data_IF_562957769511
#
_entry.id   IF_562957769511
#
_cell.length_a   1.000
_cell.length_b   1.000
_cell.length_c   1.000
_cell.angle_alpha   90.00
_cell.angle_beta   90.00
_cell.angle_gamma   90.00
#
_symmetry.space_group_name_H-M   'P 1'
#
loop_
_entity.id
_entity.type
_entity.pdbx_description
1 polymer ?
#
# COMPACT_ATOMS: atom_id res chain seq x y z
N UNK A 1 24.57 20.03 -50.22
CA UNK A 1 23.02 20.07 -50.52
C UNK A 1 21.91 19.81 -49.61
N UNK A 2 21.44 20.70 -49.64
CA UNK A 2 20.08 20.91 -48.33
C UNK A 2 18.76 20.44 -48.81
N UNK A 3 18.32 19.62 -48.18
CA UNK A 3 16.96 19.09 -47.83
C UNK A 3 16.16 19.99 -47.18
N UNK A 4 15.14 20.13 -47.88
CA UNK A 4 13.88 21.42 -46.58
C UNK A 4 13.12 20.65 -45.80
N UNK A 5 12.47 20.82 -44.52
CA UNK A 5 11.17 20.87 -44.42
C UNK A 5 10.78 19.38 -43.91
N UNK A 6 10.08 18.72 -42.91
CA UNK A 6 9.09 18.72 -42.20
C UNK A 6 8.79 18.73 -40.81
N UNK A 7 7.91 19.71 -41.02
CA UNK A 7 6.97 19.79 -39.00
C UNK A 7 6.83 18.97 -38.35
N UNK A 8 6.94 18.67 -37.21
CA UNK A 8 5.67 18.36 -36.54
C UNK A 8 5.37 19.23 -35.34
N UNK A 9 4.40 19.56 -35.15
CA UNK A 9 2.73 20.09 -34.69
C UNK A 9 2.67 18.59 -33.60
N UNK A 10 1.92 19.01 -32.39
CA UNK A 10 1.31 18.25 -31.91
C UNK A 10 2.10 17.24 -30.62
N UNK A 11 1.51 17.60 -29.42
CA UNK A 11 0.41 17.23 -28.77
C UNK A 11 1.05 17.81 -27.14
N UNK A 12 0.39 19.15 -26.74
CA UNK A 12 0.29 18.78 -25.37
C UNK A 12 -0.85 17.96 -24.72
N UNK A 13 -0.59 17.27 -23.73
CA UNK A 13 -1.56 16.21 -23.28
C UNK A 13 -0.90 16.11 -21.55
N UNK A 14 -1.38 17.28 -20.72
CA UNK A 14 -1.96 17.12 -19.42
C UNK A 14 -1.34 15.92 -18.91
N UNK A 15 -0.16 16.22 -17.78
CA UNK A 15 -0.46 14.71 -17.05
C UNK A 15 -0.08 15.78 -15.34
N UNK A 16 -0.64 16.94 -15.33
CA UNK A 16 -0.86 17.71 -14.12
C UNK A 16 -2.09 17.46 -13.53
N UNK A 17 -2.21 15.96 -12.46
CA UNK A 17 -3.39 15.87 -12.00
C UNK A 17 -3.42 14.50 -11.33
N UNK A 18 -2.03 14.54 -10.67
CA UNK A 18 -1.45 13.22 -9.56
C UNK A 18 -0.52 14.00 -8.45
N UNK A 19 -1.67 15.24 -8.13
CA UNK A 19 -0.72 16.04 -6.82
C UNK A 19 -1.56 16.56 -6.22
N UNK A 20 -2.74 16.51 -6.45
CA UNK A 20 -3.84 17.55 -5.67
C UNK A 20 -4.23 16.14 -4.38
N UNK A 21 -4.62 14.82 -4.76
CA UNK A 21 -5.08 14.17 -3.54
C UNK A 21 -4.11 13.69 -2.48
N UNK A 22 -2.53 13.81 -3.33
CA UNK A 22 -1.48 13.10 -2.63
C UNK A 22 -1.41 14.09 -1.14
N UNK A 23 -1.88 15.48 -1.27
CA UNK A 23 -1.56 16.39 -0.80
C UNK A 23 -2.51 16.80 0.94
N UNK A 24 -3.52 15.51 0.97
CA UNK A 24 -4.60 15.67 2.26
C UNK A 24 -5.00 14.64 2.80
N UNK A 25 -4.27 13.61 2.57
CA UNK A 25 -4.12 11.98 3.50
C UNK A 25 -3.06 12.58 4.79
N UNK A 26 -3.64 13.35 5.81
CA UNK A 26 -2.16 13.54 6.56
C UNK A 26 -2.67 12.18 7.07
N UNK A 27 -1.26 11.65 7.95
CA UNK A 27 -1.22 10.38 9.08
C UNK A 27 -1.64 10.85 10.10
N UNK A 28 -2.06 10.24 10.65
CA UNK A 28 -2.28 10.43 12.58
C UNK A 28 -1.95 9.41 13.12
N UNK A 29 -1.32 9.57 14.50
CA UNK A 29 -0.95 8.35 15.76
C UNK A 29 -2.23 7.85 15.76
N UNK A 30 -2.68 6.00 15.64
CA UNK A 30 -3.57 5.34 15.95
C UNK A 30 -4.68 5.25 14.69
N UNK A 31 -4.38 5.61 13.96
CA UNK A 31 -4.53 5.48 12.63
C UNK A 31 -4.77 3.81 11.60
N UNK A 32 -5.81 3.22 11.44
CA UNK A 32 -6.05 2.20 10.77
C UNK A 32 -5.84 1.72 9.63
N UNK A 33 -4.90 0.95 9.31
CA UNK A 33 -3.89 1.09 8.25
C UNK A 33 -4.11 -0.36 7.41
N UNK A 34 -4.23 -0.25 5.99
CA UNK A 34 -4.21 -1.73 5.27
C UNK A 34 -2.86 -1.95 4.72
N UNK A 35 -1.71 -2.91 4.84
CA UNK A 35 -0.93 -2.56 4.01
C UNK A 35 -0.67 -4.21 2.99
N UNK A 36 -0.38 -3.71 1.58
CA UNK A 36 -0.88 -5.18 0.39
C UNK A 36 0.68 -5.17 0.59
N UNK A 37 0.85 -6.78 0.82
CA UNK A 37 1.96 -7.39 0.46
C UNK A 37 1.72 -8.41 -0.46
N UNK A 38 2.96 -8.78 -1.38
CA UNK A 38 3.23 -9.84 -2.47
C UNK A 38 3.97 -10.57 -1.73
N UNK A 39 3.80 -11.97 -1.82
CA UNK A 39 4.57 -12.87 -1.54
C UNK A 39 4.28 -14.45 -2.39
N UNK A 40 5.49 -14.90 -2.60
CA UNK A 40 5.31 -16.46 -3.00
C UNK A 40 5.13 -17.21 -2.12
N UNK A 41 4.70 -18.66 -2.57
CA UNK A 41 4.78 -19.64 -2.24
C UNK A 41 4.27 -20.87 -2.52
N UNK A 42 3.92 -22.12 -1.84
CA UNK A 42 3.57 -23.52 -2.64
C UNK A 42 2.04 -23.27 -2.57
N UNK A 43 1.63 -22.93 -1.43
CA UNK A 43 0.23 -22.71 -0.94
C UNK A 43 0.02 -21.68 -0.18
N UNK A 44 -1.09 -20.81 -1.33
CA UNK A 44 -1.61 -19.84 -0.74
C UNK A 44 -2.25 -19.83 0.82
N UNK A 45 -2.74 -18.71 1.32
CA UNK A 45 -3.27 -18.96 2.41
C UNK A 45 -4.94 -18.55 2.12
N UNK A 46 -6.01 -18.75 2.93
CA UNK A 46 -7.17 -18.41 2.66
C UNK A 46 -7.52 -16.36 2.24
N UNK A 47 -6.41 -16.00 2.71
CA UNK A 47 -6.65 -14.70 2.39
C UNK A 47 -5.59 -13.46 1.40
N UNK A 48 -5.23 -15.03 0.59
CA UNK A 48 -4.43 -14.84 -0.92
C UNK A 48 -5.43 -14.31 -2.26
N UNK A 49 -5.17 -12.62 -2.71
CA UNK A 49 -5.84 -12.47 -3.13
C UNK A 49 -4.86 -12.15 -4.45
N UNK A 50 -5.35 -11.80 -5.67
CA UNK A 50 -4.46 -11.72 -7.07
C UNK A 50 -3.67 -13.01 -7.08
N UNK A 51 -4.27 -14.42 -7.24
CA UNK A 51 -3.26 -15.62 -7.42
C UNK A 51 -3.14 -15.75 -8.47
N UNK A 52 -1.87 -15.88 -8.78
CA UNK A 52 -1.21 -16.33 -10.02
C UNK A 52 -0.04 -17.54 -10.04
N UNK A 53 -0.44 -18.64 -10.77
CA UNK A 53 0.44 -19.56 -10.78
C UNK A 53 2.03 -19.18 -11.21
N UNK A 54 2.69 -19.46 -10.90
CA UNK A 54 4.31 -20.11 -11.53
C UNK A 54 4.09 -20.27 -13.12
N UNK A 55 4.57 -19.94 -14.12
CA UNK A 55 4.99 -20.30 -15.52
C UNK A 55 5.11 -21.95 -15.57
N UNK A 56 5.64 -23.14 -14.69
CA UNK A 56 6.34 -24.19 -13.93
C UNK A 56 5.14 -24.96 -13.19
N UNK A 57 4.32 -23.98 -12.78
CA UNK A 57 3.34 -24.77 -11.72
C UNK A 57 3.57 -24.84 -10.42
N UNK A 58 5.02 -24.65 -10.07
CA UNK A 58 5.65 -25.29 -8.30
C UNK A 58 5.39 -24.01 -7.26
N UNK A 59 5.02 -22.76 -7.83
CA UNK A 59 4.69 -21.48 -6.83
C UNK A 59 3.63 -21.21 -7.11
N UNK A 60 2.92 -20.20 -6.24
CA UNK A 60 1.93 -19.24 -6.71
C UNK A 60 2.86 -17.46 -5.97
N UNK A 61 2.29 -16.71 -6.80
CA UNK A 61 2.32 -15.75 -6.61
C UNK A 61 1.22 -14.93 -6.08
N UNK A 62 1.32 -14.28 -5.08
CA UNK A 62 -0.21 -13.76 -4.60
C UNK A 62 -0.12 -12.43 -3.87
N UNK A 63 -1.01 -11.58 -3.47
CA UNK A 63 -1.14 -10.23 -2.34
C UNK A 63 -2.07 -10.73 -1.29
N UNK A 64 -1.57 -9.89 -0.17
CA UNK A 64 -1.93 -10.18 1.07
C UNK A 64 -2.75 -8.98 1.76
N UNK A 65 -3.06 -8.77 2.29
CA UNK A 65 -3.76 -7.79 3.37
C UNK A 65 -3.57 -7.39 4.27
N UNK A 66 -2.60 -6.60 5.18
CA UNK A 66 -1.81 -6.80 6.38
C UNK A 66 -2.66 -5.68 7.49
N UNK A 67 -3.79 -6.00 8.12
CA UNK A 67 -4.19 -4.92 8.94
C UNK A 67 -3.33 -4.52 10.34
N UNK A 68 -3.06 -3.38 10.57
CA UNK A 68 -1.81 -2.74 11.26
C UNK A 68 -2.47 -1.14 11.77
N UNK A 69 -1.34 -0.86 12.68
CA UNK A 69 -1.61 0.79 12.97
C UNK A 69 -0.63 1.71 13.24
N UNK A 70 -0.98 2.90 12.88
CA UNK A 70 0.34 3.34 13.24
C UNK A 70 0.72 3.73 14.74
N UNK A 71 1.72 3.35 15.32
CA UNK A 71 2.15 3.60 16.22
C UNK A 71 2.51 4.94 16.90
N UNK A 72 3.61 5.39 16.00
CA UNK A 72 4.35 6.36 15.52
C UNK A 72 4.32 7.14 14.70
N UNK A 73 4.53 8.62 14.26
CA UNK A 73 4.88 9.40 12.91
C UNK A 73 6.20 10.05 13.34
N UNK A 74 7.41 9.30 12.51
CA UNK A 74 8.85 9.48 12.59
C UNK A 74 9.31 11.00 11.70
N UNK A 75 10.14 11.97 12.14
CA UNK A 75 10.48 13.06 11.60
C UNK A 75 10.70 12.67 10.18
N UNK A 76 11.34 11.70 9.51
CA UNK A 76 11.83 11.65 7.97
C UNK A 76 10.28 11.31 7.46
N UNK A 77 9.31 11.91 7.73
CA UNK A 77 8.30 10.94 7.00
C UNK A 77 7.86 9.78 6.59
N UNK A 78 8.61 8.96 7.66
CA UNK A 78 8.38 7.38 8.01
C UNK A 78 7.26 6.98 9.14
N UNK A 79 6.30 6.01 9.01
CA UNK A 79 5.08 5.52 9.56
C UNK A 79 6.06 4.06 10.56
N UNK A 80 6.10 4.33 11.71
CA UNK A 80 6.06 3.20 12.80
C UNK A 80 4.52 2.64 12.78
N UNK A 81 4.57 1.06 12.31
CA UNK A 81 3.85 0.52 12.71
C UNK A 81 3.42 -0.67 13.33
N UNK A 82 2.35 -1.25 13.88
CA UNK A 82 2.71 -2.48 15.01
C UNK A 82 1.92 -3.53 14.26
N UNK A 83 2.18 -4.71 14.28
CA UNK A 83 1.08 -5.54 13.79
C UNK A 83 0.19 -6.29 15.26
N UNK A 84 -0.50 -7.26 14.99
CA UNK A 84 -1.21 -8.06 15.96
C UNK A 84 -0.27 -8.36 16.53
N UNK A 85 0.89 -9.24 16.67
CA UNK A 85 2.10 -9.89 17.44
C UNK A 85 3.04 -9.23 17.89
N UNK A 86 2.94 -7.44 17.86
CA UNK A 86 3.72 -6.62 18.57
C UNK A 86 4.65 -6.06 17.63
N UNK A 87 5.02 -6.72 16.64
CA UNK A 87 5.96 -6.41 15.68
C UNK A 87 5.90 -5.16 15.21
N UNK A 88 6.56 -4.18 15.18
CA UNK A 88 6.80 -3.13 14.17
C UNK A 88 7.86 -3.27 12.96
N UNK A 89 7.48 -2.16 12.19
CA UNK A 89 7.81 -2.47 10.63
C UNK A 89 7.45 -0.32 10.13
N UNK A 90 8.81 0.04 10.02
CA UNK A 90 8.74 1.18 9.72
C UNK A 90 8.80 1.51 8.41
N UNK A 91 7.59 1.89 7.84
CA UNK A 91 7.16 2.64 6.30
C UNK A 91 7.04 4.18 5.65
N UNK A 92 7.59 4.16 4.80
CA UNK A 92 7.44 5.41 4.29
C UNK A 92 5.79 5.58 4.16
N UNK A 93 5.38 7.67 4.43
CA UNK A 93 4.15 7.68 4.28
C UNK A 93 3.82 7.93 2.81
N UNK A 94 4.01 7.52 1.90
CA UNK A 94 4.23 7.28 0.77
C UNK A 94 4.19 5.83 -0.54
N UNK A 95 4.41 5.06 0.53
CA UNK A 95 4.21 4.21 -0.03
C UNK A 95 2.73 3.30 -0.70
N UNK A 96 3.21 3.36 -2.12
CA UNK A 96 1.87 2.37 -2.67
C UNK A 96 0.70 1.43 -1.82
N UNK A 97 1.75 0.89 -1.44
CA UNK A 97 1.44 -0.14 -0.74
C UNK A 97 0.71 -0.28 0.76
N UNK A 98 0.68 1.15 1.02
CA UNK A 98 0.23 1.36 2.25
C UNK A 98 -1.32 2.62 2.05
N UNK A 99 -2.48 2.09 3.01
CA UNK A 99 -3.90 2.87 2.47
C UNK A 99 -4.12 3.04 4.02
N UNK A 100 -5.11 4.03 4.03
CA UNK A 100 -5.95 3.83 5.36
C UNK A 100 -7.03 2.57 4.89
N UNK A 101 -7.53 2.34 6.04
CA UNK A 101 -8.59 0.86 6.04
C UNK A 101 -9.78 1.77 6.00
N UNK A 102 -10.48 1.62 5.37
CA UNK A 102 -12.09 1.71 4.66
C UNK A 102 -13.07 1.72 5.68
N UNK A 103 -14.08 2.38 5.88
CA UNK A 103 -15.19 2.36 7.04
C UNK A 103 -15.34 0.93 7.13
N UNK A 104 -15.69 -0.04 6.30
CA UNK A 104 -16.26 -1.48 6.37
C UNK A 104 -14.99 -2.75 6.80
N UNK A 105 -13.49 -2.08 6.13
CA UNK A 105 -12.46 -3.20 6.82
C UNK A 105 -12.22 -2.63 8.30
N UNK A 106 -12.87 -1.04 8.66
CA UNK A 106 -12.84 -1.13 10.25
C UNK A 106 -13.70 -1.75 10.83
N UNK A 107 -15.03 -1.98 10.62
CA UNK A 107 -16.08 -2.60 11.09
C UNK A 107 -15.69 -4.07 11.12
N UNK A 108 -15.11 -4.72 10.03
CA UNK A 108 -15.40 -6.00 9.84
C UNK A 108 -14.42 -6.74 10.73
N UNK A 109 -13.19 -6.20 10.30
CA UNK A 109 -11.57 -6.26 11.20
C UNK A 109 -11.55 -5.70 12.13
N UNK A 110 -12.71 -4.97 13.29
CA UNK A 110 -11.86 -4.41 14.33
C UNK A 110 -12.12 -4.81 15.66
N UNK A 111 -12.10 -6.23 15.65
CA UNK A 111 -11.49 -7.15 16.55
C UNK A 111 -9.93 -7.73 16.59
N UNK A 112 -9.66 -7.23 15.53
CA UNK A 112 -8.03 -7.40 14.68
C UNK A 112 -7.12 -6.08 15.52
N UNK A 113 -7.87 -5.27 15.70
CA UNK A 113 -7.43 -3.21 15.38
C UNK A 113 -7.35 -3.65 16.55
N UNK A 114 -8.52 -3.84 18.07
CA UNK A 114 -8.50 -3.84 19.39
C UNK A 114 -7.18 -4.46 19.95
N UNK A 115 -6.96 -5.57 19.23
CA UNK A 115 -5.77 -6.83 19.39
C UNK A 115 -4.27 -5.84 19.38
N UNK A 116 -4.44 -5.06 18.35
CA UNK A 116 -3.35 -4.13 18.12
C UNK A 116 -3.16 -3.44 19.00
N UNK A 117 -4.07 -2.16 19.55
CA UNK A 117 -4.61 -1.07 20.31
C UNK A 117 -3.65 -1.83 21.51
N UNK A 118 -4.29 -2.84 22.04
CA UNK A 118 -3.91 -3.20 23.29
C UNK A 118 -2.36 -3.24 23.45
N UNK A 119 -1.50 -3.41 22.36
CA UNK A 119 -0.17 -3.34 22.39
C UNK A 119 0.36 -2.20 22.20
N UNK A 120 -0.39 -1.13 22.02
CA UNK A 120 -0.04 0.31 21.77
C UNK A 120 0.80 0.94 23.12
#
# INVERSE_FOLDING_TARGET
MPYSLETKKTFHSCLYTDNILAHFMKWETHDLVVYSKQKHSVSPGPRAREVDAAARGETYSYTVDKFWVIKQLIEDGQLLLITRTGKQHAIDQNDPNLRKATLWERWYYRQRYREIEALL
#
